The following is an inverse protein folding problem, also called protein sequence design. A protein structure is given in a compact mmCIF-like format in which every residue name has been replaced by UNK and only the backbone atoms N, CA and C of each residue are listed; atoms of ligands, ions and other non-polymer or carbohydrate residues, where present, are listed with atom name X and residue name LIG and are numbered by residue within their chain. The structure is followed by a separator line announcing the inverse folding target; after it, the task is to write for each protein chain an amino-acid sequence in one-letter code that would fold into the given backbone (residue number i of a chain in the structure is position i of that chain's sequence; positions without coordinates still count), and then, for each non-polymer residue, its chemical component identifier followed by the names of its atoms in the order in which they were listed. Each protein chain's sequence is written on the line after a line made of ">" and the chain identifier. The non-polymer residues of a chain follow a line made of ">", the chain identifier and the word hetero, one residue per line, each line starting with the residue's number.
data_IF_045414496360
#
_entry.id   IF_045414496360
#
_cell.length_a   1.000
_cell.length_b   1.000
_cell.length_c   1.000
_cell.angle_alpha   90.00
_cell.angle_beta   90.00
_cell.angle_gamma   90.00
#
_symmetry.space_group_name_H-M   'P 1'
#
loop_
_entity.id
_entity.type
_entity.pdbx_description
1 polymer ?
#
# COMPACT_ATOMS: atom_id res chain seq x y z
N UNK A 1 17.33 25.15 -14.55
CA UNK A 1 17.51 24.80 -13.35
C UNK A 1 16.00 24.08 -13.06
N UNK A 2 16.00 22.56 -12.87
CA UNK A 2 14.71 21.57 -12.32
C UNK A 2 13.97 21.26 -13.32
N UNK A 3 14.28 20.15 -14.29
CA UNK A 3 13.47 19.31 -15.03
C UNK A 3 13.35 18.35 -13.76
N UNK A 4 11.74 18.46 -13.67
CA UNK A 4 11.22 17.41 -12.31
C UNK A 4 10.53 16.61 -13.54
N UNK A 5 10.71 15.32 -14.11
CA UNK A 5 10.27 14.51 -14.53
C UNK A 5 8.83 14.66 -15.01
N UNK A 6 8.30 14.83 -15.96
CA UNK A 6 7.14 14.43 -16.94
C UNK A 6 6.39 13.04 -16.70
N UNK A 7 5.47 12.69 -16.01
CA UNK A 7 4.51 11.25 -15.79
C UNK A 7 4.74 10.63 -16.85
N UNK A 8 4.21 9.32 -16.46
CA UNK A 8 3.43 8.69 -17.38
C UNK A 8 2.49 8.20 -16.81
N UNK A 9 1.09 8.61 -17.34
CA UNK A 9 -0.15 7.86 -17.03
C UNK A 9 0.24 6.79 -18.24
N UNK A 10 0.66 5.31 -17.80
CA UNK A 10 -0.11 4.46 -18.70
C UNK A 10 0.83 3.02 -17.59
N UNK A 11 -0.60 2.53 -16.90
CA UNK A 11 -0.65 1.04 -17.29
C UNK A 11 -1.83 1.00 -16.76
N UNK A 12 -3.13 0.76 -17.81
CA UNK A 12 -4.44 0.28 -18.15
C UNK A 12 -4.35 -1.24 -17.77
N UNK A 13 -3.59 -1.98 -16.80
CA UNK A 13 -3.58 -3.56 -16.20
C UNK A 13 -3.63 -3.14 -14.56
N UNK A 14 -4.87 -3.26 -14.06
CA UNK A 14 -5.57 -3.02 -12.79
C UNK A 14 -4.50 -2.28 -12.18
N UNK A 15 -5.07 -1.41 -11.75
CA UNK A 15 -4.19 -0.61 -10.40
C UNK A 15 -3.92 -1.52 -9.08
N UNK A 16 -3.18 -2.00 -8.57
CA UNK A 16 -2.63 -2.17 -7.05
C UNK A 16 -3.58 -1.41 -6.05
N UNK A 17 -3.86 -2.51 -5.06
CA UNK A 17 -4.80 -1.75 -4.27
C UNK A 17 -4.63 -2.10 -2.84
N UNK A 18 -5.23 -1.46 -1.74
CA UNK A 18 -4.82 -1.92 -0.46
C UNK A 18 -5.67 -2.01 0.10
N UNK A 19 -6.27 -3.25 0.45
CA UNK A 19 -7.75 -3.84 0.81
C UNK A 19 -7.89 -3.13 2.49
N UNK A 20 -8.45 -2.73 3.02
CA UNK A 20 -8.06 -2.77 4.62
C UNK A 20 -9.58 -3.42 5.13
N UNK A 21 -9.50 -4.45 5.99
CA UNK A 21 -10.67 -5.42 6.66
C UNK A 21 -10.74 -4.42 7.93
N UNK A 22 -12.19 -3.54 8.17
CA UNK A 22 -12.41 -2.47 9.18
C UNK A 22 -12.75 -4.14 9.80
N UNK A 23 -12.67 -3.06 11.10
CA UNK A 23 -13.37 -4.27 12.92
C UNK A 23 -14.90 -4.54 12.66
N UNK A 24 -15.84 -3.56 12.19
CA UNK A 24 -17.31 -3.90 12.08
C UNK A 24 -17.56 -4.69 10.52
N UNK A 25 -16.24 -5.65 9.94
CA UNK A 25 -16.71 -6.33 9.07
C UNK A 25 -16.60 -6.47 7.35
N UNK A 26 -16.56 -4.93 7.52
CA UNK A 26 -16.68 -4.38 6.03
C UNK A 26 -15.20 -4.78 5.44
N UNK A 27 -14.91 -4.34 3.91
CA UNK A 27 -13.89 -4.41 3.50
C UNK A 27 -13.69 -2.77 2.51
N UNK A 28 -12.57 -2.54 2.74
CA UNK A 28 -12.47 -0.70 1.97
C UNK A 28 -11.10 -1.38 0.90
N UNK A 29 -11.00 -1.11 -0.31
CA UNK A 29 -9.89 -0.83 -0.88
C UNK A 29 -9.67 0.62 -1.44
N UNK A 30 -8.98 0.72 -1.16
CA UNK A 30 -7.89 2.03 -1.47
C UNK A 30 -6.90 1.56 -2.45
N UNK A 31 -6.88 2.42 -3.85
CA UNK A 31 -6.61 2.22 -5.23
C UNK A 31 -5.20 2.99 -4.73
N UNK A 32 -4.14 2.57 -5.29
CA UNK A 32 -2.57 2.88 -5.37
C UNK A 32 -2.26 3.81 -6.09
N UNK A 33 -3.09 4.69 -6.40
CA UNK A 33 -2.98 6.12 -7.10
C UNK A 33 -1.89 7.07 -7.10
N UNK A 34 -0.78 7.00 -6.65
CA UNK A 34 0.44 7.75 -6.92
C UNK A 34 1.42 6.87 -5.96
N UNK A 35 2.07 7.79 -5.67
CA UNK A 35 3.29 7.34 -4.58
C UNK A 35 4.18 9.20 -4.10
N UNK A 36 4.81 8.94 -2.68
CA UNK A 36 4.50 8.46 -1.95
C UNK A 36 2.95 8.49 -1.43
N UNK A 37 2.37 7.20 -0.93
CA UNK A 37 1.15 7.31 -0.20
C UNK A 37 0.85 7.16 1.24
N UNK A 38 0.59 8.52 2.34
CA UNK A 38 0.65 7.90 3.39
C UNK A 38 -0.46 7.59 3.82
N UNK A 39 -0.40 6.10 5.19
CA UNK A 39 -1.12 5.46 5.23
C UNK A 39 -1.05 5.94 7.59
N UNK A 40 -2.19 6.03 7.38
CA UNK A 40 -2.48 6.70 8.76
C UNK A 40 -4.26 6.85 9.65
N UNK A 41 -4.21 7.48 10.30
CA UNK A 41 -5.73 7.55 11.02
C UNK A 41 -5.76 9.38 10.58
N UNK A 42 -5.23 10.10 10.68
CA UNK A 42 -5.36 11.53 10.30
C UNK A 42 -5.93 12.02 9.13
N UNK A 43 -6.47 13.02 8.60
CA UNK A 43 -7.33 13.41 8.21
C UNK A 43 -6.27 13.93 6.86
N UNK A 44 -4.93 14.03 6.62
CA UNK A 44 -3.78 14.20 6.00
C UNK A 44 -3.15 13.35 5.36
N UNK A 45 -4.31 12.03 5.50
CA UNK A 45 -3.14 10.60 5.06
C UNK A 45 -4.39 10.06 3.63
N UNK A 46 -3.25 9.61 2.74
CA UNK A 46 -4.44 9.41 1.32
C UNK A 46 -5.17 8.08 1.76
N UNK A 47 -4.37 7.28 2.62
CA UNK A 47 -5.18 5.78 3.23
C UNK A 47 -5.61 6.45 4.58
N UNK A 48 -6.89 6.68 4.70
CA UNK A 48 -6.73 6.59 6.27
C UNK A 48 -7.69 5.27 6.67
N UNK A 49 -7.11 4.94 7.54
CA UNK A 49 -7.22 3.95 8.67
C UNK A 49 -7.62 4.29 9.91
N UNK A 50 -9.26 4.54 9.95
CA UNK A 50 -10.13 4.63 11.53
C UNK A 50 -9.57 3.69 12.48
N UNK A 51 -8.51 3.60 12.94
CA UNK A 51 -7.88 2.27 14.06
C UNK A 51 -7.58 3.23 14.84
N UNK A 52 -8.15 3.33 16.38
CA UNK A 52 -7.06 4.21 17.32
C UNK A 52 -5.63 3.73 17.36
N UNK A 53 -4.94 2.79 17.42
CA UNK A 53 -4.12 2.18 17.63
C UNK A 53 -3.13 2.75 16.66
N UNK A 54 -3.52 3.32 15.09
CA UNK A 54 -2.71 3.59 14.28
C UNK A 54 -2.13 4.89 14.12
N UNK A 55 -1.49 5.43 14.26
CA UNK A 55 -0.60 6.58 14.37
C UNK A 55 -1.08 7.55 13.40
N UNK A 56 -1.38 9.13 13.55
CA UNK A 56 -1.25 9.52 12.34
C UNK A 56 -1.00 9.72 10.88
N UNK A 57 0.22 9.78 11.67
CA UNK A 57 1.41 9.23 9.85
C UNK A 57 1.87 7.70 10.17
N UNK A 58 1.08 6.80 10.15
CA UNK A 58 1.97 5.89 10.42
C UNK A 58 3.16 5.02 9.25
N UNK A 59 2.90 4.97 8.68
CA UNK A 59 3.89 4.44 7.25
C UNK A 59 3.17 4.78 6.51
N UNK A 60 3.88 4.62 5.13
CA UNK A 60 3.68 5.33 3.82
C UNK A 60 4.35 4.03 2.79
N UNK A 61 3.62 3.77 1.06
CA UNK A 61 3.99 2.98 0.28
C UNK A 61 4.12 3.67 -0.35
N UNK A 62 5.33 3.51 -1.06
CA UNK A 62 5.82 4.02 -1.94
C UNK A 62 6.33 3.38 -3.28
N UNK A 63 6.04 3.59 -4.51
CA UNK A 63 5.89 3.06 -5.96
C UNK A 63 7.81 2.90 -6.14
N UNK A 64 7.96 1.74 -6.26
CA UNK A 64 9.79 2.34 -6.74
C UNK A 64 9.59 1.01 -8.01
N UNK A 65 9.53 1.58 -9.31
CA UNK A 65 9.68 1.06 -10.73
C UNK A 65 8.22 0.19 -10.72
N UNK A 66 8.15 -1.22 -10.74
CA UNK A 66 7.29 -1.91 -10.88
C UNK A 66 7.06 -2.69 -8.85
N UNK A 67 7.38 -2.64 -7.94
CA UNK A 67 7.03 -2.95 -6.26
C UNK A 67 7.11 -1.58 -5.87
N UNK A 68 6.08 -2.21 -5.00
CA UNK A 68 5.45 -1.17 -3.91
C UNK A 68 6.39 -1.47 -2.44
N UNK A 69 6.72 -1.01 -2.11
CA UNK A 69 7.10 -0.74 -0.52
C UNK A 69 6.26 -0.24 0.48
N UNK A 70 6.26 -0.93 1.70
CA UNK A 70 5.71 -0.14 2.82
C UNK A 70 6.75 0.16 3.81
N UNK A 71 6.82 2.04 4.03
CA UNK A 71 7.77 2.28 5.09
C UNK A 71 6.93 2.70 6.09
N UNK A 72 7.78 2.14 7.57
CA UNK A 72 7.05 2.40 8.70
C UNK A 72 8.04 4.46 8.96
N UNK A 73 7.50 4.85 9.42
CA UNK A 73 7.83 6.58 9.80
C UNK A 73 7.83 6.17 11.39
N UNK A 74 8.31 5.43 12.04
CA UNK A 74 8.24 5.52 13.37
C UNK A 74 7.25 5.36 14.27
N UNK A 75 6.31 4.87 13.42
CA UNK A 75 4.90 4.61 13.86
C UNK A 75 4.84 3.56 16.05
N UNK A 76 4.40 3.82 16.50
CA UNK A 76 4.38 3.52 17.57
C UNK A 76 3.77 1.79 17.97
N UNK A 77 3.27 1.53 17.30
CA UNK A 77 2.64 0.04 16.98
C UNK A 77 3.53 -0.70 16.14
N UNK A 78 4.09 -0.21 15.31
CA UNK A 78 5.15 -0.79 14.20
C UNK A 78 4.20 -1.03 13.46
N UNK A 79 4.40 -1.19 12.06
CA UNK A 79 3.97 -2.03 11.07
C UNK A 79 4.34 -3.03 10.64
N UNK A 80 4.12 -4.62 10.62
CA UNK A 80 3.91 -5.99 10.05
C UNK A 80 3.80 -6.28 8.63
N UNK A 81 4.48 -7.08 8.35
CA UNK A 81 3.75 -7.79 6.97
C UNK A 81 4.00 -9.36 6.86
N UNK A 82 3.47 -9.70 6.94
CA UNK A 82 3.00 -11.24 7.25
C UNK A 82 2.93 -11.68 8.69
N UNK A 83 3.02 -10.96 9.74
CA UNK A 83 3.09 -11.18 11.37
C UNK A 83 4.70 -10.42 11.44
N UNK A 84 5.57 -10.24 10.32
CA UNK A 84 6.91 -9.76 11.08
C UNK A 84 7.02 -8.54 10.84
N UNK A 85 7.49 -7.74 11.88
CA UNK A 85 7.81 -6.19 12.14
C UNK A 85 9.07 -5.80 10.95
N UNK A 86 8.28 -4.90 10.79
CA UNK A 86 9.19 -4.61 9.38
C UNK A 86 9.12 -2.73 9.42
N UNK A 87 10.33 -1.99 9.34
CA UNK A 87 10.36 -0.82 8.79
C UNK A 87 10.56 -0.62 7.48
N UNK A 88 11.18 -1.71 6.13
CA UNK A 88 10.63 -1.38 5.28
C UNK A 88 10.46 -2.60 4.56
N UNK A 89 9.38 -2.68 3.91
CA UNK A 89 9.66 -4.03 3.03
C UNK A 89 8.98 -4.02 1.72
N UNK A 90 9.31 -4.78 0.90
CA UNK A 90 8.59 -5.04 -0.48
C UNK A 90 7.36 -5.25 -0.46
N UNK A 91 6.12 -5.22 -0.75
CA UNK A 91 4.38 -5.95 -0.91
C UNK A 91 4.91 -6.64 -2.20
N UNK A 92 4.14 -7.61 -1.98
CA UNK A 92 3.68 -8.42 -2.82
C UNK A 92 2.50 -9.30 -3.20
N UNK A 93 1.70 -9.45 -4.02
CA UNK A 93 0.25 -9.82 -4.51
C UNK A 93 -0.11 -10.28 -3.58
N UNK A 94 -1.46 -10.38 -2.03
CA UNK A 94 -1.45 -11.48 -1.31
C UNK A 94 -0.88 -10.96 0.02
N UNK A 95 0.38 -10.19 0.07
CA UNK A 95 0.77 -9.75 1.48
C UNK A 95 -0.08 -9.13 2.31
N UNK A 96 -0.54 -10.09 3.55
CA UNK A 96 -1.05 -9.18 5.25
C UNK A 96 -0.05 -8.24 5.34
N UNK A 97 -0.51 -6.94 5.55
CA UNK A 97 -0.18 -5.68 6.29
C UNK A 97 -0.66 -5.32 7.81
N UNK A 98 -0.22 -5.07 8.09
CA UNK A 98 -0.99 -4.98 9.71
C UNK A 98 0.25 -3.30 9.84
N UNK A 99 -1.17 -2.53 10.43
CA UNK A 99 -0.39 -1.32 11.03
C UNK A 99 -1.38 -1.53 12.56
N UNK A 100 -0.61 -1.74 13.39
CA UNK A 100 -0.91 -1.79 14.60
C UNK A 100 -2.13 -3.20 14.70
N UNK A 101 -3.72 -2.57 14.97
CA UNK A 101 -4.28 -3.77 14.80
C UNK A 101 -4.99 -3.79 13.57
N UNK A 102 -5.19 -2.91 12.70
CA UNK A 102 -5.68 -2.43 11.12
C UNK A 102 -5.04 -3.60 10.37
N UNK A 103 -5.92 -4.43 9.65
CA UNK A 103 -5.65 -5.50 8.90
C UNK A 103 -5.33 -5.51 7.73
N UNK A 104 -4.74 -4.99 6.57
CA UNK A 104 -4.85 -4.71 5.10
C UNK A 104 -4.27 -5.85 4.72
N UNK A 105 -4.59 -5.84 3.19
CA UNK A 105 -4.26 -7.26 2.30
C UNK A 105 -3.77 -5.74 1.23
N UNK A 106 -2.58 -6.38 0.81
CA UNK A 106 -2.29 -5.86 -0.70
C UNK A 106 -2.65 -6.61 -1.67
N UNK A 107 -3.29 -6.05 -2.68
CA UNK A 107 -3.87 -6.54 -4.23
C UNK A 107 -2.76 -5.78 -4.77
N UNK A 108 -1.66 -6.51 -5.68
CA UNK A 108 -1.06 -6.60 -6.65
C UNK A 108 -1.63 -5.85 -7.66
N UNK A 109 -1.23 -5.02 -8.68
CA UNK A 109 -1.70 -5.24 -10.06
C UNK A 109 -1.71 -6.42 -10.59
N UNK A 110 -3.10 -6.58 -11.52
CA UNK A 110 -3.23 -7.82 -12.23
C UNK A 110 -1.82 -8.49 -12.73
N UNK A 111 -1.31 -9.67 -12.95
CA UNK A 111 -0.33 -9.80 -13.25
C UNK A 111 -0.83 -9.63 -14.90
N UNK A 112 -0.66 -8.75 -15.67
CA UNK A 112 -0.31 -8.82 -16.96
C UNK A 112 0.01 -10.73 -17.51
N UNK A 113 -1.11 -11.26 -17.89
CA UNK A 113 -1.03 -12.41 -18.10
C UNK A 113 -0.03 -12.41 -19.29
N UNK A 114 1.60 -13.02 -19.09
CA UNK A 114 2.47 -13.15 -20.09
C UNK A 114 1.78 -13.69 -21.10
N UNK A 115 1.05 -13.04 -22.11
CA UNK A 115 0.19 -13.90 -23.61
C UNK A 115 1.46 -15.15 -23.47
N UNK A 116 0.52 -16.31 -23.53
CA UNK A 116 1.52 -17.71 -23.97
C UNK A 116 0.88 -17.23 -25.69
N UNK A 117 1.94 -16.50 -26.52
CA UNK A 117 2.72 -16.01 -27.85
C UNK A 117 2.69 -18.07 -27.65
N UNK A 118 2.07 -19.03 -27.88
CA UNK A 118 1.66 -20.12 -28.24
C UNK A 118 1.60 -20.35 -30.26
N UNK A 119 1.45 -20.37 -30.85
CA UNK A 119 1.79 -20.55 -32.09
C UNK A 119 0.19 -21.49 -32.96
#
# INVERSE_FOLDING_TARGET
>A
MSEAGTAPAADAGGEARLVWMRTDGGEVAFPLLGSPLLVGRDEGADIRVDEPLVSRAHARIERRGASYFVIDLGSTNLTRVNGDPVRERELRDGDEVRFARARCRFVGPPARDPVATGV
#
